data_IF_365673016028
#
_entry.id   IF_365673016028
#
_cell.length_a   1.000
_cell.length_b   1.000
_cell.length_c   1.000
_cell.angle_alpha   90.00
_cell.angle_beta   90.00
_cell.angle_gamma   90.00
#
_symmetry.space_group_name_H-M   'P 1'
#
loop_
_entity.id
_entity.type
_entity.pdbx_description
1 polymer ?
#
# COMPACT_ATOMS: atom_id res chain seq x y z
N UNK A 1 44.26 -48.26 -34.29
CA UNK A 1 43.03 -48.48 -33.91
C UNK A 1 42.38 -47.53 -33.41
N UNK A 2 41.36 -46.88 -33.24
CA UNK A 2 40.38 -45.92 -32.73
C UNK A 2 40.61 -45.34 -31.41
N UNK A 3 41.07 -43.95 -32.08
CA UNK A 3 40.89 -43.14 -30.72
C UNK A 3 39.02 -43.12 -30.44
N UNK A 4 38.80 -43.20 -28.78
CA UNK A 4 37.73 -43.37 -28.15
C UNK A 4 37.32 -42.21 -27.74
N UNK A 5 36.70 -40.34 -28.49
CA UNK A 5 36.72 -39.07 -27.49
C UNK A 5 35.36 -39.71 -26.87
N UNK A 6 35.19 -39.22 -25.62
CA UNK A 6 34.15 -39.52 -24.87
C UNK A 6 33.13 -39.25 -25.23
N UNK A 7 32.00 -39.49 -25.61
CA UNK A 7 30.46 -39.27 -25.87
C UNK A 7 29.58 -38.81 -24.96
N UNK A 8 30.15 -38.69 -24.06
CA UNK A 8 29.52 -38.10 -22.51
C UNK A 8 29.36 -36.57 -22.06
N UNK A 9 30.89 -36.06 -22.89
CA UNK A 9 30.46 -34.84 -22.72
C UNK A 9 29.51 -33.86 -23.66
N UNK A 10 29.31 -34.51 -24.67
CA UNK A 10 28.81 -33.51 -25.70
C UNK A 10 26.89 -33.63 -25.09
N UNK A 11 26.86 -34.90 -24.52
CA UNK A 11 25.46 -35.06 -24.00
C UNK A 11 24.96 -33.91 -22.86
N UNK A 12 25.99 -34.07 -22.17
CA UNK A 12 25.41 -33.34 -21.07
C UNK A 12 25.11 -31.56 -21.26
N UNK A 13 25.89 -30.88 -21.93
CA UNK A 13 26.00 -29.22 -22.87
C UNK A 13 24.73 -29.76 -23.55
N UNK A 14 23.96 -30.55 -24.25
CA UNK A 14 22.79 -30.96 -24.67
C UNK A 14 21.50 -30.35 -23.50
N UNK A 15 22.00 -31.18 -22.50
CA UNK A 15 20.79 -31.29 -22.10
C UNK A 15 20.62 -30.05 -21.23
N UNK A 16 21.95 -29.59 -20.51
CA UNK A 16 22.02 -28.06 -19.87
C UNK A 16 21.31 -27.22 -20.78
N UNK A 17 21.99 -27.11 -22.04
CA UNK A 17 20.91 -26.49 -23.01
C UNK A 17 19.58 -26.19 -23.14
N UNK A 18 19.36 -27.43 -23.50
CA UNK A 18 17.34 -27.81 -23.32
C UNK A 18 16.66 -27.76 -21.92
N UNK A 19 17.57 -27.82 -20.52
CA UNK A 19 16.98 -27.27 -19.31
C UNK A 19 17.06 -25.41 -19.38
N UNK A 20 18.34 -24.83 -19.70
CA UNK A 20 18.29 -23.30 -19.78
C UNK A 20 17.09 -22.20 -20.69
N UNK A 21 16.88 -23.28 -21.98
CA UNK A 21 16.16 -22.67 -22.87
C UNK A 21 14.86 -23.17 -22.46
N UNK A 22 14.44 -24.57 -21.87
CA UNK A 22 12.78 -24.35 -21.61
C UNK A 22 12.74 -23.38 -20.07
N UNK A 23 13.82 -23.39 -19.41
CA UNK A 23 13.87 -22.57 -18.03
C UNK A 23 13.37 -21.39 -18.43
N UNK A 24 14.05 -20.69 -19.60
CA UNK A 24 13.85 -19.17 -20.31
C UNK A 24 12.65 -19.01 -21.31
N UNK A 25 12.04 -20.30 -21.32
CA UNK A 25 11.07 -20.12 -22.39
C UNK A 25 9.44 -20.23 -21.22
N UNK A 26 9.94 -20.80 -20.21
CA UNK A 26 8.78 -21.33 -18.85
C UNK A 26 8.34 -19.78 -18.68
N UNK A 27 8.80 -18.59 -18.83
CA UNK A 27 8.46 -17.42 -18.54
C UNK A 27 8.22 -17.60 -16.78
N UNK A 28 8.90 -18.12 -16.04
CA UNK A 28 8.10 -18.14 -14.63
C UNK A 28 9.13 -17.63 -13.81
N UNK A 29 8.36 -16.10 -14.03
CA UNK A 29 8.12 -15.38 -12.98
C UNK A 29 7.49 -16.20 -11.45
N UNK A 30 8.47 -16.95 -10.89
CA UNK A 30 7.90 -17.42 -9.42
C UNK A 30 7.02 -15.96 -8.67
N UNK A 31 5.75 -15.69 -9.48
CA UNK A 31 4.36 -14.99 -8.56
C UNK A 31 3.30 -16.13 -8.43
N UNK A 32 3.97 -17.58 -8.31
CA UNK A 32 2.39 -18.69 -8.53
C UNK A 32 1.32 -18.40 -7.39
N UNK A 33 1.16 -17.30 -6.88
CA UNK A 33 0.37 -16.63 -5.75
C UNK A 33 -0.68 -15.25 -6.32
N UNK A 34 -0.36 -15.00 -7.52
CA UNK A 34 -0.69 -13.78 -7.78
C UNK A 34 -2.01 -14.29 -8.72
N UNK A 35 -2.99 -13.91 -8.61
CA UNK A 35 -4.34 -13.88 -9.46
C UNK A 35 -5.10 -12.29 -9.42
N UNK A 36 -6.03 -12.34 -10.59
CA UNK A 36 -6.93 -11.35 -10.96
C UNK A 36 -7.67 -11.22 -9.35
N UNK A 37 -8.45 -10.08 -9.29
CA UNK A 37 -10.14 -10.28 -8.05
C UNK A 37 -10.66 -11.14 -9.15
N UNK A 38 -11.48 -12.21 -8.34
CA UNK A 38 -12.50 -12.70 -8.56
C UNK A 38 -13.91 -11.58 -8.44
N UNK A 39 -15.33 -12.27 -8.72
CA UNK A 39 -16.45 -11.06 -9.00
C UNK A 39 -16.61 -10.66 -7.16
N UNK A 40 -15.79 -11.25 -5.77
CA UNK A 40 -16.29 -11.28 -4.49
C UNK A 40 -15.39 -9.72 -4.32
N UNK A 41 -14.21 -10.21 -4.38
CA UNK A 41 -13.09 -9.04 -3.87
C UNK A 41 -13.57 -8.09 -5.40
N UNK A 42 -13.83 -8.36 -6.61
CA UNK A 42 -13.64 -6.87 -7.01
C UNK A 42 -15.16 -5.96 -6.76
N UNK A 43 -15.99 -6.40 -5.59
CA UNK A 43 -17.28 -6.20 -5.71
C UNK A 43 -16.86 -5.42 -3.94
N UNK A 44 -15.97 -5.89 -3.48
CA UNK A 44 -15.38 -5.55 -2.64
C UNK A 44 -14.71 -4.13 -2.46
N UNK A 45 -13.42 -4.22 -3.48
CA UNK A 45 -13.05 -2.58 -4.10
C UNK A 45 -13.52 -1.64 -4.76
N UNK A 46 -14.97 -2.31 -5.33
CA UNK A 46 -15.45 -1.38 -6.02
C UNK A 46 -16.17 -0.40 -4.89
N UNK A 47 -16.89 -1.13 -3.71
CA UNK A 47 -17.25 -1.03 -2.47
C UNK A 47 -16.80 0.21 -1.69
N UNK A 48 -15.13 -0.02 -1.79
CA UNK A 48 -14.37 0.74 -1.23
C UNK A 48 -14.60 2.16 -1.92
N UNK A 49 -14.17 2.18 -3.09
CA UNK A 49 -14.24 3.30 -4.17
C UNK A 49 -15.68 4.46 -4.06
N UNK A 50 -16.58 3.39 -3.77
CA UNK A 50 -18.35 4.15 -3.66
C UNK A 50 -18.36 4.57 -1.89
N UNK A 51 -17.64 4.43 -1.23
CA UNK A 51 -17.48 4.74 0.47
C UNK A 51 -16.66 5.42 0.29
N UNK A 52 -15.36 5.68 -0.18
CA UNK A 52 -14.64 6.81 -0.13
C UNK A 52 -15.50 8.37 -0.84
N UNK A 53 -16.15 7.65 -2.17
CA UNK A 53 -16.48 8.88 -3.21
C UNK A 53 -18.01 9.42 -2.51
N UNK A 54 -18.49 8.87 -1.33
CA UNK A 54 -19.61 9.30 -0.34
C UNK A 54 -19.13 10.29 0.87
N UNK A 55 -17.57 10.86 0.92
CA UNK A 55 -16.99 11.63 1.82
C UNK A 55 -16.89 12.79 1.01
N UNK A 56 -18.16 13.44 1.57
CA UNK A 56 -17.71 15.22 1.04
C UNK A 56 -17.94 16.21 1.94
N UNK A 57 -17.10 17.33 1.83
CA UNK A 57 -17.38 18.28 3.04
C UNK A 57 -18.60 18.92 3.21
N UNK A 58 -18.10 18.53 4.53
CA UNK A 58 -19.69 19.30 5.51
C UNK A 58 -19.43 20.19 6.25
N UNK A 59 -20.00 20.28 7.20
CA UNK A 59 -19.76 21.62 8.16
C UNK A 59 -18.99 21.23 8.96
N UNK A 60 -17.52 22.30 9.11
CA UNK A 60 -16.35 21.83 10.20
C UNK A 60 -17.14 21.70 11.56
N UNK A 61 -16.61 20.60 12.14
CA UNK A 61 -17.14 20.47 13.61
C UNK A 61 -16.26 20.34 14.95
N UNK A 62 -14.73 21.06 14.32
CA UNK A 62 -13.57 21.81 15.33
C UNK A 62 -13.68 23.04 15.42
N UNK A 63 -12.65 23.67 15.99
CA UNK A 63 -12.58 25.51 16.08
C UNK A 63 -12.21 25.47 14.53
N UNK A 64 -12.48 26.75 13.86
CA UNK A 64 -11.88 27.26 12.78
C UNK A 64 -10.31 27.39 12.97
N UNK A 65 -10.12 28.20 13.60
CA UNK A 65 -8.90 28.12 14.01
C UNK A 65 -7.84 27.31 14.41
N UNK A 66 -8.47 26.37 14.60
CA UNK A 66 -7.55 24.79 15.11
C UNK A 66 -7.55 24.00 13.70
N UNK A 67 -8.55 24.21 12.94
CA UNK A 67 -8.75 23.29 11.46
C UNK A 67 -7.58 24.34 10.66
N UNK A 68 -7.71 25.63 10.86
CA UNK A 68 -6.67 26.05 9.65
C UNK A 68 -5.31 25.85 9.78
N UNK A 69 -5.18 25.76 11.28
CA UNK A 69 -3.48 25.45 11.60
C UNK A 69 -3.12 24.44 11.43
N UNK A 70 -3.77 23.18 11.49
CA UNK A 70 -3.55 21.97 11.66
C UNK A 70 -3.35 21.47 9.86
N UNK A 71 -5.09 21.62 9.16
CA UNK A 71 -4.86 20.78 8.29
C UNK A 71 -3.44 20.90 7.37
N UNK A 72 -3.38 19.60 6.88
CA UNK A 72 -2.22 19.07 5.97
C UNK A 72 -2.90 18.90 4.18
N UNK A 73 -4.34 18.31 4.26
CA UNK A 73 -4.83 18.09 2.74
C UNK A 73 -4.50 18.55 1.80
N UNK A 74 -4.85 20.12 1.76
CA UNK A 74 -4.83 20.31 0.47
C UNK A 74 -3.38 20.48 0.24
N UNK A 75 -2.42 20.79 0.97
CA UNK A 75 -1.12 21.11 0.77
C UNK A 75 -0.69 19.46 0.26
N UNK A 76 -0.74 18.48 0.70
CA UNK A 76 -0.17 17.33 -0.04
C UNK A 76 -0.81 17.33 -1.59
N UNK A 77 -2.39 17.09 -1.21
CA UNK A 77 -3.08 16.78 -2.56
C UNK A 77 -3.34 17.78 -3.42
N UNK A 78 -3.63 18.62 -3.41
CA UNK A 78 -2.81 20.24 -4.65
C UNK A 78 -4.69 20.11 -5.01
N UNK A 79 -5.42 19.66 -4.03
CA UNK A 79 -6.88 20.26 -4.07
C UNK A 79 -7.83 20.37 -2.92
N UNK A 80 -8.95 20.93 -2.62
CA UNK A 80 -9.44 21.08 -1.19
C UNK A 80 -9.95 19.28 -1.22
N UNK A 81 -10.27 19.17 0.09
CA UNK A 81 -11.04 17.90 0.82
C UNK A 81 -12.32 17.52 -0.11
N UNK A 82 -11.92 16.27 -0.85
CA UNK A 82 -13.47 15.58 -1.84
C UNK A 82 -12.91 14.16 -1.87
N UNK A 83 -13.79 13.47 -1.57
CA UNK A 83 -13.62 11.50 -1.73
C UNK A 83 -13.89 11.44 -2.60
N UNK A 84 -14.43 12.00 -3.56
CA UNK A 84 -14.73 12.08 -5.71
C UNK A 84 -13.01 12.51 -6.10
N UNK A 85 -12.69 13.45 -5.31
CA UNK A 85 -10.84 13.77 -6.11
C UNK A 85 -10.01 12.78 -5.35
N UNK A 86 -10.15 12.60 -4.10
CA UNK A 86 -9.19 11.35 -3.66
C UNK A 86 -9.41 9.78 -4.40
N UNK A 87 -10.45 9.38 -5.29
CA UNK A 87 -11.25 8.58 -5.52
C UNK A 87 -10.01 8.01 -7.43
N UNK A 88 -10.17 9.54 -7.57
CA UNK A 88 -9.68 9.93 -8.83
C UNK A 88 -7.86 9.96 -8.66
N UNK A 89 -7.57 10.83 -7.44
CA UNK A 89 -6.01 10.70 -7.09
C UNK A 89 -5.69 9.02 -7.23
N UNK A 90 -6.22 8.23 -6.16
CA UNK A 90 -5.90 6.88 -6.29
C UNK A 90 -6.06 6.01 -7.48
N UNK A 91 -7.01 5.93 -8.67
CA UNK A 91 -7.03 5.63 -9.75
C UNK A 91 -6.30 5.93 -10.53
N UNK A 92 -6.06 7.09 -10.69
CA UNK A 92 -4.71 7.89 -11.50
C UNK A 92 -3.02 7.18 -11.80
N UNK A 93 -3.27 6.52 -9.69
CA UNK A 93 -1.59 6.16 -9.44
C UNK A 93 -1.68 4.70 -9.22
N UNK A 94 -2.45 3.81 -9.26
CA UNK A 94 -3.07 2.39 -8.99
C UNK A 94 -3.53 2.16 -10.76
N UNK A 95 -2.95 1.39 -11.29
CA UNK A 95 -3.82 0.66 -12.74
C UNK A 95 -4.00 -0.26 -12.97
N UNK A 96 -3.63 -1.07 -11.57
CA UNK A 96 -4.22 -2.35 -11.48
C UNK A 96 -4.15 -3.40 -10.07
N UNK A 97 -5.13 -3.89 -9.57
CA UNK A 97 -5.35 -5.03 -8.78
C UNK A 97 -5.28 -6.06 -8.79
N UNK A 98 -4.72 -7.28 -7.97
CA UNK A 98 -4.20 -8.16 -8.11
C UNK A 98 -4.53 -8.70 -6.71
N UNK A 99 -4.78 -10.39 -6.92
CA UNK A 99 -4.63 -10.72 -5.37
C UNK A 99 -4.03 -12.07 -5.17
N UNK A 100 -3.20 -11.92 -3.45
CA UNK A 100 -1.77 -12.61 -3.11
C UNK A 100 -1.28 -12.67 -2.29
N UNK A 101 -0.33 -13.84 -1.82
CA UNK A 101 0.46 -13.64 -0.54
C UNK A 101 1.37 -12.22 -0.63
N UNK A 102 1.15 -12.03 0.52
CA UNK A 102 1.45 -10.65 1.11
C UNK A 102 2.57 -10.30 2.00
N UNK A 103 2.56 -11.82 2.42
CA UNK A 103 3.26 -11.93 3.86
C UNK A 103 2.53 -11.15 4.93
N UNK A 104 3.38 -10.40 6.06
CA UNK A 104 2.88 -9.25 7.09
C UNK A 104 2.60 -8.49 6.71
N UNK A 105 2.43 -8.07 5.26
CA UNK A 105 1.38 -6.77 4.30
C UNK A 105 0.29 -6.58 4.42
N UNK A 106 -0.63 -6.28 4.20
CA UNK A 106 -1.96 -5.79 3.82
C UNK A 106 -1.69 -5.64 2.30
N UNK A 107 -1.04 -5.18 1.55
CA UNK A 107 -0.90 -4.55 0.15
C UNK A 107 0.51 -4.35 0.46
N UNK A 108 0.84 -4.28 -1.36
CA UNK A 108 2.22 -3.95 -1.54
C UNK A 108 2.24 -3.36 -3.13
N UNK A 109 2.58 -2.12 -2.88
CA UNK A 109 2.51 -1.38 -4.49
C UNK A 109 4.16 -1.65 -5.28
N UNK A 110 3.40 -2.23 -6.65
CA UNK A 110 4.87 -2.48 -7.69
C UNK A 110 4.56 -1.40 -8.37
N UNK A 111 6.04 -0.74 -8.85
CA UNK A 111 6.78 -0.37 -9.91
C UNK A 111 6.13 -0.30 -11.20
N UNK A 112 5.07 -0.80 -11.56
CA UNK A 112 4.59 -1.19 -12.59
C UNK A 112 3.03 -0.10 -12.30
N UNK A 113 2.45 0.35 -10.75
CA UNK A 113 1.32 0.58 -10.77
C UNK A 113 0.27 -0.55 -10.59
N UNK A 114 1.13 -1.53 -10.08
CA UNK A 114 -0.09 -2.81 -9.73
C UNK A 114 -0.03 -3.11 -8.44
N UNK A 115 -1.31 -3.44 -7.67
CA UNK A 115 -1.07 -3.50 -6.45
C UNK A 115 -1.61 -4.67 -6.07
N UNK A 116 -0.83 -5.01 -5.27
CA UNK A 116 -1.22 -6.94 -4.54
C UNK A 116 -1.57 -7.19 -3.29
N UNK A 117 -3.08 -7.04 -3.21
CA UNK A 117 -3.79 -7.22 -2.07
C UNK A 117 -3.91 -8.46 -1.32
N UNK A 118 -3.57 -8.28 -0.36
CA UNK A 118 -3.98 -9.59 1.01
C UNK A 118 -5.19 -9.96 1.08
N UNK A 119 -5.15 -11.31 1.77
CA UNK A 119 -6.55 -11.72 2.35
C UNK A 119 -6.74 -10.97 3.69
N UNK A 120 -6.19 -10.36 4.48
CA UNK A 120 -6.26 -9.14 5.41
C UNK A 120 -7.14 -8.08 4.89
N UNK A 121 -7.02 -7.79 3.22
CA UNK A 121 -7.67 -6.61 2.65
C UNK A 121 -8.81 -6.66 3.23
N UNK A 122 -9.54 -7.57 2.71
CA UNK A 122 -10.58 -8.10 1.75
C UNK A 122 -11.39 -8.31 3.56
N UNK A 123 -11.16 -8.46 4.42
CA UNK A 123 -11.66 -8.58 5.72
C UNK A 123 -12.01 -7.18 6.51
N UNK A 124 -10.79 -6.43 5.97
CA UNK A 124 -10.84 -5.04 6.63
C UNK A 124 -12.62 -3.84 6.61
N UNK A 125 -12.81 -3.54 7.50
CA UNK A 125 -13.63 -2.39 7.61
C UNK A 125 -13.80 -1.42 6.27
N UNK A 126 -14.42 -0.62 6.16
CA UNK A 126 -14.17 -0.10 4.25
C UNK A 126 -13.54 1.23 4.54
N UNK A 127 -12.91 1.53 5.88
CA UNK A 127 -12.61 3.04 6.00
C UNK A 127 -11.14 2.51 5.72
N UNK A 128 -10.37 1.36 6.38
CA UNK A 128 -9.17 0.57 6.43
C UNK A 128 -8.91 -0.05 5.43
N UNK A 129 -10.28 -0.04 4.45
CA UNK A 129 -9.90 -0.29 2.99
C UNK A 129 -9.51 0.63 2.21
N UNK A 130 -9.79 1.93 2.02
CA UNK A 130 -9.40 3.34 1.81
C UNK A 130 -8.00 3.63 2.56
N UNK A 131 -7.95 3.86 3.42
CA UNK A 131 -6.48 4.04 3.83
C UNK A 131 -5.84 3.17 3.31
N UNK A 132 -5.65 1.60 3.41
CA UNK A 132 -4.59 1.09 2.86
C UNK A 132 -4.45 1.54 1.09
N UNK A 133 -5.68 1.77 0.38
CA UNK A 133 -5.39 2.36 -1.02
C UNK A 133 -4.82 3.48 -0.87
N UNK A 134 -5.31 4.22 -0.48
CA UNK A 134 -5.09 6.07 -0.02
C UNK A 134 -3.16 5.39 -0.29
N UNK A 135 -2.60 4.60 0.91
CA UNK A 135 -1.22 4.57 1.13
C UNK A 135 -0.98 3.98 0.41
N UNK A 136 -1.10 2.99 -0.42
CA UNK A 136 -0.60 2.13 -1.50
C UNK A 136 -0.25 3.17 -2.55
N UNK A 137 -1.07 3.90 -3.09
CA UNK A 137 -1.32 4.74 -3.93
C UNK A 137 -0.19 6.04 -4.25
N UNK A 138 0.55 6.59 -2.41
CA UNK A 138 1.23 7.35 -2.55
C UNK A 138 2.69 6.83 -3.10
N UNK A 139 2.89 5.19 -2.65
CA UNK A 139 4.38 5.22 -3.50
C UNK A 139 4.40 4.90 -5.09
N UNK A 140 3.32 5.57 -6.26
CA UNK A 140 3.40 5.80 -6.81
C UNK A 140 4.06 7.28 -7.40
N UNK A 141 3.92 7.73 -6.48
CA UNK A 141 4.82 9.14 -6.76
C UNK A 141 6.02 9.67 -6.71
N UNK A 142 6.95 8.02 -6.32
CA UNK A 142 8.37 7.85 -6.20
C UNK A 142 8.50 7.07 -5.37
N UNK A 143 10.05 7.04 -5.33
CA UNK A 143 10.84 6.19 -4.75
C UNK A 143 11.28 6.68 -3.43
N UNK A 144 11.45 7.75 -3.30
CA UNK A 144 10.94 8.65 -2.14
C UNK A 144 10.02 8.61 -1.15
N UNK A 145 8.87 8.01 -1.81
CA UNK A 145 7.92 8.02 -1.16
C UNK A 145 7.40 5.91 -0.43
N UNK A 146 8.90 5.61 -0.90
CA UNK A 146 8.88 3.97 -0.46
C UNK A 146 8.84 4.32 0.98
N UNK A 147 8.67 3.06 1.90
CA UNK A 147 9.45 2.91 3.26
C UNK A 147 10.76 2.37 3.71
N UNK A 148 11.39 3.02 4.57
CA UNK A 148 12.43 2.93 4.73
C UNK A 148 12.29 1.92 6.05
N UNK A 149 13.46 1.92 6.72
CA UNK A 149 13.68 1.20 8.01
C UNK A 149 13.55 1.65 9.08
N UNK A 150 12.45 1.39 10.06
CA UNK A 150 12.00 1.88 11.31
C UNK A 150 13.28 2.14 12.29
N UNK A 151 13.17 2.79 13.52
CA UNK A 151 14.10 2.85 14.24
C UNK A 151 14.70 1.75 15.30
N UNK A 152 15.56 1.54 15.62
CA UNK A 152 15.87 -0.01 16.58
C UNK A 152 15.01 0.56 17.96
N UNK A 153 14.64 1.35 18.31
CA UNK A 153 14.00 2.21 19.39
C UNK A 153 12.63 2.37 18.85
N UNK A 154 12.02 1.78 18.03
CA UNK A 154 10.53 2.53 17.25
C UNK A 154 9.48 1.90 18.57
N UNK A 155 8.65 2.56 19.46
CA UNK A 155 7.83 2.51 20.26
C UNK A 155 6.64 2.08 20.14
N UNK A 156 5.92 2.26 18.63
CA UNK A 156 4.98 1.90 18.42
C UNK A 156 4.56 0.47 17.47
N UNK A 157 3.81 -0.34 18.13
CA UNK A 157 3.46 -1.48 17.44
C UNK A 157 2.50 -1.29 16.38
N UNK A 158 1.94 -1.84 15.20
CA UNK A 158 0.88 -1.73 13.60
C UNK A 158 -0.05 -1.87 14.34
N UNK A 159 -0.97 -0.62 14.22
CA UNK A 159 -1.78 -0.96 15.08
C UNK A 159 -3.03 -1.68 14.05
N UNK A 160 -2.85 -2.41 12.85
CA UNK A 160 -3.38 -3.40 12.35
C UNK A 160 -3.44 -5.12 12.72
N UNK A 161 -1.75 -4.86 13.76
CA UNK A 161 -1.28 -6.61 13.84
C UNK A 161 -0.52 -5.88 15.22
N UNK A 162 -1.02 -6.24 16.65
CA UNK A 162 -0.19 -6.15 17.54
C UNK A 162 1.00 -6.96 17.49
N UNK A 163 1.22 -8.04 17.36
CA UNK A 163 1.99 -9.31 16.91
C UNK A 163 3.21 -8.61 16.27
N UNK A 164 3.14 -7.47 14.99
CA UNK A 164 4.39 -6.40 14.63
C UNK A 164 4.39 -5.74 15.53
N UNK A 165 5.96 -5.87 15.34
CA UNK A 165 6.57 -5.11 15.76
C UNK A 165 7.70 -4.21 14.88
N UNK A 166 7.29 -3.04 14.38
CA UNK A 166 7.74 -2.49 13.12
C UNK A 166 9.34 -2.06 13.72
N UNK A 167 10.30 -1.82 14.70
CA UNK A 167 11.75 -1.78 15.03
C UNK A 167 12.48 -2.53 13.71
N UNK A 168 13.78 -1.94 13.47
CA UNK A 168 14.29 -2.77 12.78
C UNK A 168 13.72 -3.25 11.22
N UNK A 169 12.42 -2.77 11.17
CA UNK A 169 11.75 -3.35 9.96
C UNK A 169 11.59 -2.48 8.63
N UNK A 170 11.38 -2.89 7.60
CA UNK A 170 11.02 -1.24 6.27
C UNK A 170 9.49 -1.53 6.21
N UNK A 171 9.23 -0.36 6.82
CA UNK A 171 8.01 -0.13 7.28
C UNK A 171 7.31 1.04 7.96
N UNK A 172 8.37 2.53 7.98
CA UNK A 172 7.93 3.62 8.24
C UNK A 172 8.20 4.67 7.39
N UNK A 173 7.40 6.18 7.17
CA UNK A 173 8.18 6.79 6.12
C UNK A 173 9.16 7.64 6.66
N UNK A 174 10.06 8.09 5.73
CA UNK A 174 10.97 9.02 5.43
C UNK A 174 10.60 10.55 5.73
N UNK A 175 9.83 10.80 4.61
CA UNK A 175 8.93 11.87 4.54
C UNK A 175 7.43 12.02 5.16
N UNK A 176 7.39 13.26 5.48
CA UNK A 176 5.90 14.00 6.37
C UNK A 176 4.67 13.78 5.11
N UNK A 177 4.14 13.31 4.36
CA UNK A 177 3.79 13.24 3.38
C UNK A 177 3.83 12.08 2.77
N UNK A 178 4.49 11.34 3.49
CA UNK A 178 4.79 9.22 2.33
C UNK A 178 3.02 8.88 2.92
N UNK A 179 3.05 7.16 2.44
CA UNK A 179 2.21 6.59 2.99
C UNK A 179 0.92 6.38 4.04
N UNK A 180 2.05 6.96 5.48
CA UNK A 180 0.95 7.81 6.63
C UNK A 180 0.94 9.26 6.95
N UNK A 181 1.47 9.60 6.42
CA UNK A 181 1.22 11.09 6.44
C UNK A 181 -0.05 11.67 5.82
N UNK A 182 -0.05 10.90 4.27
CA UNK A 182 -0.82 11.42 3.67
C UNK A 182 -2.27 10.42 3.87
N UNK A 183 -2.66 9.61 5.05
CA UNK A 183 -3.20 8.89 5.43
C UNK A 183 -4.25 9.70 6.98
N UNK A 184 -2.96 10.23 7.34
CA UNK A 184 -3.22 10.77 8.35
C UNK A 184 -3.81 12.18 7.88
N UNK A 185 -3.25 12.25 7.20
CA UNK A 185 -3.81 14.41 6.73
C UNK A 185 -5.38 13.86 6.27
N UNK A 186 -5.63 12.20 6.00
CA UNK A 186 -6.94 11.98 5.37
C UNK A 186 -8.01 11.48 6.66
N UNK A 187 -7.52 11.53 7.66
CA UNK A 187 -8.03 11.31 8.50
C UNK A 187 -8.36 12.41 9.93
N UNK A 188 -7.29 13.05 10.22
CA UNK A 188 -7.84 14.66 10.34
C UNK A 188 -9.06 15.56 9.88
N UNK A 189 -9.13 15.34 8.20
CA UNK A 189 -10.55 15.81 7.65
C UNK A 189 -11.66 15.03 8.48
N UNK A 190 -11.34 13.55 7.93
CA UNK A 190 -12.82 12.98 8.40
C UNK A 190 -13.13 13.44 9.91
N UNK A 191 -12.36 13.25 10.91
CA UNK A 191 -12.38 14.50 12.55
C UNK A 191 -13.09 15.62 12.35
N UNK A 192 -12.44 16.34 11.57
CA UNK A 192 -12.74 17.65 11.27
C UNK A 192 -14.45 18.16 10.55
N UNK A 193 -15.06 17.15 9.60
CA UNK A 193 -16.01 16.88 9.26
C UNK A 193 -16.97 16.01 9.99
N UNK A 194 -16.52 15.19 11.13
CA UNK A 194 -17.82 14.82 12.04
C UNK A 194 -18.01 13.28 11.13
N UNK A 195 -16.80 12.82 10.43
CA UNK A 195 -17.44 11.57 9.67
C UNK A 195 -16.67 10.48 11.38
N UNK A 196 -15.47 10.83 11.83
CA UNK A 196 -15.29 9.77 12.76
C UNK A 196 -15.54 10.67 14.20
N UNK A 197 -15.92 9.90 15.34
CA UNK A 197 -15.78 11.00 16.45
C UNK A 197 -14.22 11.28 16.71
N UNK A 198 -14.06 12.43 17.51
CA UNK A 198 -12.93 13.04 17.46
C UNK A 198 -12.19 12.07 18.22
N UNK A 199 -12.16 11.33 19.50
CA UNK A 199 -11.49 10.36 19.80
C UNK A 199 -10.51 9.55 18.56
N UNK A 200 -11.73 8.63 18.30
CA UNK A 200 -11.27 7.77 16.74
C UNK A 200 -10.45 8.39 16.13
N UNK A 201 -11.14 9.89 15.42
CA UNK A 201 -10.21 10.68 14.54
C UNK A 201 -8.24 10.91 15.29
N UNK A 202 -8.17 11.02 16.43
CA UNK A 202 -7.34 11.66 16.98
C UNK A 202 -6.12 10.30 16.96
N UNK A 203 -7.05 8.99 17.88
CA UNK A 203 -6.45 7.79 17.81
C UNK A 203 -5.93 7.31 16.64
N UNK A 204 -7.05 7.31 15.39
CA UNK A 204 -6.29 6.51 14.02
C UNK A 204 -5.08 7.77 13.68
N UNK A 205 -5.47 9.04 13.31
CA UNK A 205 -4.42 9.97 13.59
C UNK A 205 -2.96 9.64 13.89
N UNK A 206 -2.38 9.64 15.22
CA UNK A 206 -1.87 9.72 16.24
C UNK A 206 -0.93 7.68 15.69
N UNK A 207 -1.72 6.67 15.33
CA UNK A 207 -1.23 6.16 14.90
C UNK A 207 -0.78 5.65 13.66
N UNK A 208 -1.40 7.02 12.75
CA UNK A 208 -0.30 7.05 11.26
C UNK A 208 0.91 7.76 11.43
N UNK A 209 1.04 9.12 11.95
CA UNK A 209 1.51 10.00 12.39
C UNK A 209 2.97 9.64 13.11
N UNK A 210 2.87 8.65 14.18
CA UNK A 210 3.80 7.65 15.04
C UNK A 210 4.70 6.98 13.52
N UNK A 211 4.35 6.62 12.51
CA UNK A 211 5.05 5.63 11.60
C UNK A 211 6.18 6.81 10.62
N UNK A 212 5.68 7.81 10.81
CA UNK A 212 6.62 8.88 10.21
C UNK A 212 7.59 9.70 10.55
N UNK A 213 9.13 9.01 10.81
CA UNK A 213 10.27 9.14 11.07
C UNK A 213 10.85 11.19 11.23
N UNK A 214 10.74 11.74 12.08
CA UNK A 214 10.98 13.36 12.11
C UNK A 214 12.07 13.14 13.07
N UNK A 215 13.10 13.74 12.16
CA UNK A 215 14.44 14.04 12.10
C UNK A 215 14.47 14.71 13.63
#
# INVERSE_FOLDING_TARGET
>A
MVDSKPLFELSVYKTAFIVFVLYSLSGVVLYADESKLNAKQSKVLKESFSYLESIEPKRIKIDKPTYNKLTQFESIFKFGFSGKKLSRWIQSRIKKYSYGSTGDYIAMYHDDGDVLLGRAFFSLNRLDRVLVLLHEARHADGKNFGHVVCPENFQFLNPRDWKIHPAGKKGCDSVIDGGYGVTAAFLFELGAYGYLNQTEAAHRYNSEISRVIRD
#
